data_IF_810399110284
#
_entry.id   IF_810399110284
#
_cell.length_a   1.000
_cell.length_b   1.000
_cell.length_c   1.000
_cell.angle_alpha   90.00
_cell.angle_beta   90.00
_cell.angle_gamma   90.00
#
_symmetry.space_group_name_H-M   'P 1'
#
loop_
_entity.id
_entity.type
_entity.pdbx_description
1 polymer ?
#
# COMPACT_ATOMS: atom_id res chain seq x y z
N UNK A 1 54.87 -38.62 7.88
CA UNK A 1 53.25 -39.75 7.46
C UNK A 1 52.46 -39.62 9.20
N UNK A 2 51.31 -38.87 9.27
CA UNK A 2 50.38 -38.55 8.51
C UNK A 2 49.73 -37.28 8.51
N UNK A 3 49.18 -36.66 7.21
CA UNK A 3 48.44 -35.67 6.93
C UNK A 3 46.84 -35.83 7.80
N UNK A 4 46.53 -35.01 8.61
CA UNK A 4 45.43 -34.42 8.84
C UNK A 4 44.95 -33.36 8.59
N UNK A 5 44.38 -33.05 7.02
CA UNK A 5 43.63 -31.92 6.59
C UNK A 5 42.06 -31.89 6.80
N UNK A 6 41.87 -31.52 7.81
CA UNK A 6 40.20 -31.51 8.44
C UNK A 6 39.38 -30.38 7.85
N UNK A 7 38.06 -30.55 7.18
CA UNK A 7 37.66 -30.33 6.51
C UNK A 7 37.12 -28.92 6.37
N UNK A 8 37.05 -28.14 5.77
CA UNK A 8 36.30 -26.78 5.10
C UNK A 8 34.55 -26.99 5.12
N UNK A 9 34.15 -26.65 6.26
CA UNK A 9 32.64 -26.34 6.66
C UNK A 9 32.27 -24.93 5.86
N UNK A 10 32.16 -24.93 4.76
CA UNK A 10 30.99 -24.20 3.56
C UNK A 10 30.11 -24.35 3.64
N UNK A 11 28.93 -24.49 4.70
CA UNK A 11 27.48 -24.70 4.65
C UNK A 11 26.76 -23.29 5.06
N UNK A 12 26.53 -21.78 5.53
CA UNK A 12 26.08 -20.84 5.90
C UNK A 12 25.52 -20.33 4.61
N UNK A 13 25.76 -20.37 3.27
CA UNK A 13 25.42 -19.36 2.81
C UNK A 13 24.49 -19.54 1.68
N UNK A 14 23.96 -20.43 1.43
CA UNK A 14 22.70 -21.03 0.10
C UNK A 14 21.84 -20.87 1.13
N UNK A 15 21.81 -21.68 2.21
CA UNK A 15 20.56 -21.35 3.20
C UNK A 15 19.93 -19.96 3.45
N UNK A 16 20.70 -19.13 3.67
CA UNK A 16 20.86 -17.65 4.31
C UNK A 16 20.15 -16.60 3.14
N UNK A 17 20.37 -17.08 1.05
CA UNK A 17 20.35 -16.60 -0.40
C UNK A 17 19.12 -17.30 -0.53
N UNK A 18 18.49 -18.37 -0.27
CA UNK A 18 17.17 -19.10 -0.73
C UNK A 18 16.05 -18.38 0.66
N UNK A 19 16.76 -17.96 1.63
CA UNK A 19 15.86 -17.25 2.62
C UNK A 19 15.88 -15.64 2.31
N UNK A 20 16.64 -14.84 1.96
CA UNK A 20 16.56 -13.49 1.04
C UNK A 20 15.78 -13.72 -0.06
N UNK A 21 15.63 -14.86 -1.19
CA UNK A 21 15.17 -15.14 -2.21
C UNK A 21 13.56 -15.03 -2.00
N UNK A 22 13.24 -15.83 -0.58
CA UNK A 22 12.16 -16.18 -0.57
C UNK A 22 11.37 -14.68 -0.03
N UNK A 23 11.97 -14.29 1.19
CA UNK A 23 11.51 -12.72 1.48
C UNK A 23 11.02 -11.95 0.25
N UNK A 24 12.24 -11.87 -0.43
CA UNK A 24 12.00 -10.69 -1.64
C UNK A 24 10.80 -11.27 -2.26
N UNK A 25 10.68 -12.31 -2.53
CA UNK A 25 9.53 -12.95 -3.48
C UNK A 25 7.97 -12.55 -2.49
N UNK A 26 7.87 -12.67 -1.56
CA UNK A 26 6.81 -11.90 -0.89
C UNK A 26 6.62 -10.63 -0.65
N UNK A 27 7.38 -9.98 -0.25
CA UNK A 27 8.03 -8.13 -0.09
C UNK A 27 6.78 -8.18 -1.54
N UNK A 28 7.17 -8.79 -2.78
CA UNK A 28 6.83 -8.47 -3.93
C UNK A 28 5.67 -8.51 -4.86
N UNK A 29 5.01 -9.86 -3.88
CA UNK A 29 3.78 -10.50 -4.40
C UNK A 29 2.89 -9.28 -2.84
N UNK A 30 3.08 -9.42 -1.83
CA UNK A 30 2.82 -8.32 -1.23
C UNK A 30 2.44 -7.08 -1.60
N UNK A 31 3.59 -6.32 -2.20
CA UNK A 31 3.41 -5.24 -3.05
C UNK A 31 2.24 -4.73 -4.41
N UNK A 32 3.03 -5.62 -5.08
CA UNK A 32 2.49 -5.89 -6.35
C UNK A 32 0.10 -5.75 -6.03
N UNK A 33 0.28 -6.91 -4.78
CA UNK A 33 -1.42 -6.95 -4.66
C UNK A 33 -1.89 -5.27 -3.98
N UNK A 34 -1.02 -4.86 -2.61
CA UNK A 34 -1.26 -3.57 -2.14
C UNK A 34 -1.38 -3.07 -3.43
N UNK A 35 -0.66 -2.52 -4.53
CA UNK A 35 -0.41 -1.62 -5.89
C UNK A 35 -2.50 -1.76 -6.85
N UNK A 36 -2.41 -2.99 -7.04
CA UNK A 36 -3.48 -3.45 -7.56
C UNK A 36 -4.88 -3.16 -6.64
N UNK A 37 -4.62 -3.20 -5.47
CA UNK A 37 -5.64 -2.82 -4.52
C UNK A 37 -6.07 -1.15 -4.44
N UNK A 38 -4.81 -0.53 -4.52
CA UNK A 38 -4.93 1.21 -4.18
C UNK A 38 -5.34 1.93 -5.88
N UNK A 39 -5.20 0.94 -6.85
CA UNK A 39 -5.43 1.65 -8.37
C UNK A 39 -7.05 1.08 -8.68
N UNK A 40 -7.88 -0.11 -8.09
CA UNK A 40 -9.27 -0.46 -7.94
C UNK A 40 -9.91 0.45 -6.74
N UNK A 41 -9.02 1.03 -6.08
CA UNK A 41 -9.59 2.26 -5.17
C UNK A 41 -10.15 3.53 -5.70
N UNK A 42 -9.20 4.12 -6.82
CA UNK A 42 -9.36 5.26 -7.44
C UNK A 42 -10.54 6.10 -8.13
N UNK A 43 -10.86 6.80 -7.50
CA UNK A 43 -12.55 7.01 -8.20
C UNK A 43 -13.28 6.91 -6.78
N UNK A 44 -13.28 5.86 -5.89
CA UNK A 44 -14.34 5.24 -5.21
C UNK A 44 -14.54 6.56 -3.73
N UNK A 45 -15.41 6.79 -3.37
CA UNK A 45 -16.08 7.60 -2.00
C UNK A 45 -14.64 6.87 -0.78
N UNK A 46 -14.75 7.47 -0.45
CA UNK A 46 -13.59 7.49 0.89
C UNK A 46 -13.83 8.22 2.64
N UNK A 47 -14.03 7.49 3.43
CA UNK A 47 -14.38 7.66 4.92
C UNK A 47 -12.73 8.15 5.39
N UNK A 48 -12.04 9.01 5.67
CA UNK A 48 -10.84 9.32 6.32
C UNK A 48 -10.97 9.62 7.10
N UNK A 49 -10.51 9.04 8.49
CA UNK A 49 -10.44 8.99 10.13
C UNK A 49 -8.78 10.02 10.19
N UNK A 50 -8.79 10.78 10.73
CA UNK A 50 -7.89 11.94 11.50
C UNK A 50 -7.68 11.95 12.39
N UNK A 51 -6.39 12.35 13.12
CA UNK A 51 -6.37 12.76 14.55
C UNK A 51 -7.49 13.87 15.19
N UNK A 52 -7.42 13.60 16.54
CA UNK A 52 -8.39 14.56 16.90
C UNK A 52 -10.12 14.56 16.71
N UNK A 53 -10.57 13.35 16.42
CA UNK A 53 -11.48 12.75 16.18
C UNK A 53 -12.16 13.62 15.05
N UNK A 54 -11.44 13.86 13.87
CA UNK A 54 -11.86 14.30 12.55
C UNK A 54 -12.72 13.45 11.90
N UNK A 55 -13.14 13.39 10.71
CA UNK A 55 -13.96 12.69 10.04
C UNK A 55 -13.96 13.09 8.95
N UNK A 56 -13.20 12.92 8.23
CA UNK A 56 -13.97 13.45 6.57
C UNK A 56 -14.07 12.45 5.46
N UNK A 57 -15.04 13.11 4.26
CA UNK A 57 -15.15 12.12 3.38
C UNK A 57 -14.68 13.07 1.83
N UNK A 58 -14.76 12.19 1.14
CA UNK A 58 -14.44 12.67 -0.36
C UNK A 58 -13.80 11.54 -0.83
N UNK A 59 -13.48 11.78 -2.25
CA UNK A 59 -13.42 10.49 -3.60
C UNK A 59 -12.17 10.18 -3.60
N UNK A 60 -11.37 9.09 -3.19
CA UNK A 60 -10.20 8.80 -3.48
C UNK A 60 -9.53 8.69 -4.56
N UNK A 61 -8.32 9.53 -5.04
CA UNK A 61 -8.27 9.49 -6.56
C UNK A 61 -6.65 8.83 -6.72
N UNK A 62 -5.82 8.87 -6.14
CA UNK A 62 -4.59 8.68 -6.16
C UNK A 62 -3.47 8.64 -4.55
N UNK A 63 -2.75 7.82 -4.77
CA UNK A 63 -1.30 7.90 -3.85
C UNK A 63 0.07 8.23 -4.28
N UNK A 64 0.58 8.36 -3.75
CA UNK A 64 1.97 8.07 -3.82
C UNK A 64 2.57 6.67 -3.72
N UNK A 65 3.72 6.41 -4.56
CA UNK A 65 3.96 5.09 -4.63
C UNK A 65 4.41 4.92 -2.96
N UNK A 66 5.27 5.79 -2.02
CA UNK A 66 5.34 5.24 -1.11
C UNK A 66 4.48 5.58 0.07
N UNK A 67 3.24 6.16 -0.29
CA UNK A 67 2.48 6.10 0.65
C UNK A 67 1.81 7.16 1.64
N UNK A 68 2.70 8.35 1.43
CA UNK A 68 3.32 9.23 2.29
C UNK A 68 1.66 10.82 1.95
N UNK A 69 1.26 10.17 0.61
CA UNK A 69 0.22 11.32 0.63
C UNK A 69 -1.04 10.50 0.01
N UNK A 70 -2.01 11.40 0.23
CA UNK A 70 -3.63 10.59 -0.82
C UNK A 70 -4.21 11.72 -1.11
N UNK A 71 -3.64 12.03 -2.84
CA UNK A 71 -4.73 12.78 -3.71
C UNK A 71 -6.50 12.51 -3.34
N UNK A 72 -6.98 13.70 -2.51
CA UNK A 72 -8.80 13.71 -2.41
C UNK A 72 -9.33 14.45 -3.39
N UNK A 73 -10.16 14.02 -3.99
CA UNK A 73 -11.10 15.01 -4.75
C UNK A 73 -12.63 15.15 -3.68
N UNK A 74 -12.91 16.71 -3.69
CA UNK A 74 -14.21 16.75 -2.67
C UNK A 74 -14.74 16.38 -1.47
N UNK A 75 -13.31 16.54 -0.99
CA UNK A 75 -13.13 16.56 0.40
C UNK A 75 -14.66 17.42 1.30
N UNK A 76 -15.11 16.70 1.61
CA UNK A 76 -16.02 17.40 2.91
C UNK A 76 -15.30 17.01 4.42
N UNK A 77 -15.27 18.47 4.56
CA UNK A 77 -14.99 18.93 5.92
C UNK A 77 -15.66 20.00 6.96
N UNK A 78 -15.96 19.94 8.11
CA UNK A 78 -16.46 20.24 9.00
C UNK A 78 -17.03 21.83 8.69
N UNK A 79 -15.59 22.56 7.65
CA UNK A 79 -16.04 24.27 7.27
C UNK A 79 -16.51 24.26 6.21
N UNK A 80 -17.01 23.13 5.44
CA UNK A 80 -17.75 23.28 4.20
C UNK A 80 -16.35 21.88 3.23
N UNK A 81 -16.74 22.37 1.86
CA UNK A 81 -16.22 21.07 0.59
C UNK A 81 -15.05 22.25 -0.04
N UNK A 82 -14.03 21.52 -0.15
CA UNK A 82 -12.89 21.94 -1.01
C UNK A 82 -13.01 20.42 -2.40
N UNK A 83 -12.55 21.27 -3.35
CA UNK A 83 -12.81 20.37 -4.35
C UNK A 83 -11.34 19.34 -4.57
N UNK A 84 -9.77 19.84 -4.51
CA UNK A 84 -9.16 19.15 -4.21
C UNK A 84 -8.36 19.23 -3.13
N UNK A 85 -7.75 17.97 -2.58
CA UNK A 85 -7.16 18.26 -1.36
C UNK A 85 -5.98 17.11 -1.42
N UNK A 86 -4.56 17.23 -0.84
CA UNK A 86 -3.88 16.05 -0.73
C UNK A 86 -3.77 16.17 0.84
N UNK A 87 -4.02 14.70 1.43
CA UNK A 87 -3.85 14.54 2.79
C UNK A 87 -2.81 13.59 3.36
N UNK A 88 -1.69 14.06 4.02
CA UNK A 88 -0.75 13.51 4.86
C UNK A 88 -1.25 12.33 5.15
N UNK A 89 0.01 11.41 4.96
CA UNK A 89 -0.32 9.93 5.82
C UNK A 89 -0.08 10.11 7.45
N UNK A 90 0.61 11.09 7.52
CA UNK A 90 0.96 11.10 9.14
C UNK A 90 -0.12 11.60 9.59
N UNK A 91 -1.38 12.49 8.99
CA UNK A 91 -2.68 12.64 9.62
C UNK A 91 -3.44 12.24 9.69
N UNK A 92 -3.42 10.52 9.06
CA UNK A 92 -4.54 9.90 8.45
C UNK A 92 -4.17 8.26 9.40
N UNK A 93 -5.10 8.04 10.21
CA UNK A 93 -5.37 7.02 11.15
C UNK A 93 -5.77 5.62 10.24
N UNK A 94 -6.97 5.83 9.60
CA UNK A 94 -7.17 4.75 8.81
C UNK A 94 -8.28 5.36 7.63
N UNK A 95 -8.70 4.78 6.33
CA UNK A 95 -9.56 5.04 5.69
C UNK A 95 -10.31 3.73 5.23
N UNK A 96 -11.37 4.41 4.73
CA UNK A 96 -12.88 3.01 4.21
C UNK A 96 -13.26 3.37 3.36
N UNK A 97 -13.20 2.73 2.50
CA UNK A 97 -13.71 2.91 0.75
C UNK A 97 -15.09 2.25 1.06
N UNK A 98 -16.09 2.64 1.37
CA UNK A 98 -17.37 2.19 0.84
C UNK A 98 -17.62 1.80 -0.34
N UNK A 99 -18.24 0.75 -1.02
CA UNK A 99 -18.09 0.13 -2.21
C UNK A 99 -17.02 -0.13 -3.31
N UNK A 100 -16.34 -1.72 -3.21
CA UNK A 100 -15.47 -1.82 -4.12
C UNK A 100 -16.30 -2.67 -4.67
N UNK A 101 -17.61 -1.92 -5.53
CA UNK A 101 -18.10 -2.47 -6.38
C UNK A 101 -17.13 -2.53 -7.71
N UNK A 102 -15.68 -3.76 -7.25
CA UNK A 102 -15.52 -4.42 -8.59
C UNK A 102 -15.82 -3.77 -10.11
N UNK A 103 -15.38 -2.61 -10.51
CA UNK A 103 -15.87 -2.32 -12.22
C UNK A 103 -15.57 -3.85 -13.10
N UNK A 104 -16.21 -4.60 -12.97
CA UNK A 104 -16.27 -6.05 -14.08
C UNK A 104 -17.07 -5.09 -15.17
N UNK A 105 -16.33 -4.49 -16.15
CA UNK A 105 -17.02 -3.89 -17.55
C UNK A 105 -17.89 -2.70 -17.02
N UNK A 106 -16.77 -1.47 -17.78
CA UNK A 106 -16.94 -0.76 -18.79
C UNK A 106 -15.93 -0.42 -20.06
N UNK A 107 -16.13 -1.56 -20.74
CA UNK A 107 -14.97 -1.16 -21.86
C UNK A 107 -16.48 -0.93 -23.00
N UNK A 108 -16.26 0.15 -23.42
CA UNK A 108 -17.54 0.67 -24.05
C UNK A 108 -17.35 2.01 -24.56
N UNK A 109 -15.64 2.06 -25.55
CA UNK A 109 -15.96 2.54 -27.02
C UNK A 109 -14.43 2.19 -27.67
#
# INVERSE_FOLDING_TARGET
>A
MASGGDEGGEQPKEAEDELVAQQQAARTYLRQQFLRCMTGLAGHAATFHMYEKTTVKGTFRCCDVDVQNFGVSDLFTALGRQPAAILRAGDVISFTVSNLDVAADSSGN
#
